data_IF_125005254056
#
_entry.id   IF_125005254056
#
_cell.length_a   1.000
_cell.length_b   1.000
_cell.length_c   1.000
_cell.angle_alpha   90.00
_cell.angle_beta   90.00
_cell.angle_gamma   90.00
#
_symmetry.space_group_name_H-M   'P 1'
#
loop_
_entity.id
_entity.type
_entity.pdbx_description
1 polymer ?
#
# COMPACT_ATOMS: atom_id res chain seq x y z
N UNK A 1 4.53 24.46 5.19
CA UNK A 1 3.96 24.47 4.08
C UNK A 1 5.00 22.87 3.87
N UNK A 2 3.78 22.03 3.65
CA UNK A 2 4.79 20.62 3.06
C UNK A 2 5.67 20.72 2.00
N UNK A 3 6.66 20.28 1.53
CA UNK A 3 7.31 20.33 0.34
C UNK A 3 7.03 18.89 -0.50
N UNK A 4 5.87 19.34 -1.08
CA UNK A 4 5.49 18.00 -2.28
C UNK A 4 6.16 17.32 -3.24
N UNK A 5 7.58 17.91 -3.39
CA UNK A 5 8.53 17.38 -4.86
C UNK A 5 9.26 16.52 -4.01
N UNK A 6 8.93 16.09 -2.90
CA UNK A 6 9.85 14.98 -1.65
C UNK A 6 8.99 13.67 -2.13
N UNK A 7 7.82 13.79 -2.65
CA UNK A 7 7.05 12.51 -3.35
C UNK A 7 7.37 12.34 -4.55
N UNK A 8 8.28 13.12 -5.29
CA UNK A 8 8.59 12.64 -7.10
C UNK A 8 10.13 12.49 -6.79
N UNK A 9 11.07 13.03 -5.58
CA UNK A 9 12.32 12.76 -5.41
C UNK A 9 12.73 11.70 -4.62
N UNK A 10 11.65 11.55 -3.87
CA UNK A 10 11.87 10.54 -2.95
C UNK A 10 11.50 9.38 -3.00
N UNK A 11 10.01 9.69 -2.92
CA UNK A 11 9.12 8.73 -3.29
C UNK A 11 8.18 8.37 -2.16
N UNK A 12 8.66 9.04 -0.89
CA UNK A 12 7.55 9.24 0.29
C UNK A 12 7.48 10.55 0.94
N UNK A 13 6.94 11.00 2.01
CA UNK A 13 6.89 12.47 2.49
C UNK A 13 5.99 12.03 3.96
N UNK A 14 6.51 12.47 5.01
CA UNK A 14 5.75 12.65 6.30
C UNK A 14 5.21 14.03 6.33
N UNK A 15 3.89 13.57 6.76
CA UNK A 15 3.06 15.26 7.20
C UNK A 15 2.75 14.89 8.61
N UNK A 16 3.11 15.97 9.52
CA UNK A 16 2.99 16.09 11.01
C UNK A 16 1.58 16.41 11.05
N UNK A 17 0.70 15.85 12.25
CA UNK A 17 -0.31 16.74 12.42
C UNK A 17 -1.36 15.98 11.60
N UNK A 18 -1.74 15.15 10.78
CA UNK A 18 -2.44 15.47 9.80
C UNK A 18 -3.71 15.25 9.86
N UNK A 19 -3.89 14.45 11.16
CA UNK A 19 -4.85 14.22 11.88
C UNK A 19 -5.23 14.89 13.33
N UNK A 20 -5.98 16.01 13.97
CA UNK A 20 -6.12 15.95 15.22
C UNK A 20 -6.56 15.27 15.73
N UNK A 21 -6.31 15.44 17.32
CA UNK A 21 -6.79 14.40 18.49
C UNK A 21 -8.45 13.59 18.20
N UNK A 22 -9.21 14.43 17.80
CA UNK A 22 -10.61 14.23 18.33
C UNK A 22 -11.09 12.72 16.86
N UNK A 23 -10.21 13.24 15.33
CA UNK A 23 -10.26 12.46 14.63
C UNK A 23 -9.48 11.19 15.06
N UNK A 24 -8.19 11.43 15.77
CA UNK A 24 -7.57 10.51 15.97
C UNK A 24 -8.22 9.34 16.97
N UNK A 25 -8.68 9.52 17.80
CA UNK A 25 -9.75 9.14 18.84
C UNK A 25 -11.09 8.35 17.84
N UNK A 26 -11.57 8.94 17.00
CA UNK A 26 -12.69 8.12 15.90
C UNK A 26 -12.18 7.20 15.55
N UNK A 27 -10.69 7.65 14.82
CA UNK A 27 -10.08 6.33 14.02
C UNK A 27 -9.88 5.19 15.30
N UNK A 28 -9.09 5.64 16.19
CA UNK A 28 -9.40 4.36 17.30
C UNK A 28 -10.61 3.66 17.48
N UNK A 29 -11.45 4.21 17.85
CA UNK A 29 -12.90 4.13 18.29
C UNK A 29 -13.38 2.84 17.21
N UNK A 30 -12.89 3.25 16.01
CA UNK A 30 -13.35 2.64 14.64
C UNK A 30 -12.24 1.04 15.02
N UNK A 31 -11.19 0.99 14.32
CA UNK A 31 -10.34 -0.05 14.75
C UNK A 31 -11.15 -0.74 16.45
N UNK A 32 -10.96 -0.52 17.38
CA UNK A 32 -11.34 -1.45 18.56
C UNK A 32 -13.04 -2.10 18.52
N UNK A 33 -14.15 -1.30 17.83
CA UNK A 33 -15.33 -2.17 17.77
C UNK A 33 -15.08 -3.03 16.46
N UNK A 34 -14.16 -3.09 15.81
CA UNK A 34 -13.91 -4.01 14.57
C UNK A 34 -13.08 -4.86 15.30
N UNK A 35 -12.21 -5.03 16.37
CA UNK A 35 -11.90 -5.98 17.23
C UNK A 35 -12.56 -6.65 18.39
N UNK A 36 -13.36 -5.63 18.74
CA UNK A 36 -14.09 -6.27 19.69
C UNK A 36 -15.40 -7.13 18.97
N UNK A 37 -15.74 -7.19 17.80
CA UNK A 37 -17.03 -7.93 16.69
C UNK A 37 -16.37 -9.16 16.86
N UNK A 38 -15.10 -9.30 16.11
CA UNK A 38 -14.46 -10.58 15.85
C UNK A 38 -14.07 -11.76 16.94
N UNK A 39 -13.92 -11.16 18.11
CA UNK A 39 -13.62 -12.26 19.28
C UNK A 39 -12.07 -12.66 19.27
N UNK A 40 -11.37 -12.52 18.20
CA UNK A 40 -9.79 -12.44 18.00
C UNK A 40 -8.66 -12.05 18.53
N UNK A 41 -8.44 -12.19 19.36
CA UNK A 41 -7.19 -12.38 20.54
C UNK A 41 -6.29 -12.67 19.63
N UNK A 42 -6.38 -12.89 18.50
CA UNK A 42 -5.30 -13.55 17.56
C UNK A 42 -5.08 -12.24 16.48
N UNK A 43 -4.44 -11.68 16.61
CA UNK A 43 -3.65 -10.86 15.97
C UNK A 43 -3.60 -11.60 14.46
N UNK A 44 -4.92 -11.71 13.86
CA UNK A 44 -4.52 -12.34 12.50
C UNK A 44 -4.83 -11.06 11.62
N UNK A 45 -3.51 -11.42 10.58
CA UNK A 45 -3.87 -10.81 9.15
C UNK A 45 -5.31 -11.03 9.04
N UNK A 46 -5.75 -9.46 9.01
CA UNK A 46 -6.90 -8.69 8.57
C UNK A 46 -6.31 -9.10 7.21
N UNK A 47 -7.31 -10.41 6.51
CA UNK A 47 -6.98 -10.45 5.31
C UNK A 47 -7.70 -9.39 4.19
N UNK A 48 -7.39 -8.75 3.07
CA UNK A 48 -8.34 -7.85 2.63
C UNK A 48 -10.07 -8.31 2.38
N UNK A 49 -10.20 -9.39 2.50
CA UNK A 49 -11.29 -10.44 2.67
C UNK A 49 -11.93 -9.98 4.13
N UNK A 50 -11.37 -9.88 5.40
CA UNK A 50 -11.93 -9.21 6.35
C UNK A 50 -12.33 -7.96 6.33
N UNK A 51 -11.33 -6.94 5.81
CA UNK A 51 -11.50 -5.56 5.52
C UNK A 51 -12.91 -5.71 4.33
N UNK A 52 -13.74 -6.43 3.59
CA UNK A 52 -14.47 -6.16 2.64
C UNK A 52 -15.99 -6.36 3.93
N UNK A 53 -15.54 -7.70 4.63
CA UNK A 53 -16.73 -7.86 5.53
C UNK A 53 -16.68 -6.85 6.61
N UNK A 54 -15.79 -5.52 6.78
CA UNK A 54 -15.83 -5.25 8.14
C UNK A 54 -16.48 -3.67 7.55
N UNK A 55 -16.58 -3.54 5.95
CA UNK A 55 -16.86 -1.89 5.47
C UNK A 55 -18.05 -1.24 6.48
N UNK A 56 -18.94 -2.43 7.39
CA UNK A 56 -20.12 -1.47 7.60
C UNK A 56 -20.34 -0.33 8.83
N UNK A 57 -18.72 -0.33 8.93
CA UNK A 57 -18.54 0.56 10.89
C UNK A 57 -17.36 1.77 10.03
N UNK A 58 -16.43 1.07 9.18
CA UNK A 58 -15.37 2.24 8.85
C UNK A 58 -15.85 3.91 7.98
N UNK A 59 -16.94 3.00 7.11
CA UNK A 59 -17.67 4.46 6.60
C UNK A 59 -17.73 5.70 6.97
N UNK A 60 -18.38 5.87 8.64
CA UNK A 60 -18.52 6.87 9.31
C UNK A 60 -17.17 7.56 9.81
N UNK A 61 -16.56 6.60 10.38
CA UNK A 61 -15.05 7.05 10.61
C UNK A 61 -14.09 7.37 9.34
N UNK A 62 -14.10 6.64 8.18
CA UNK A 62 -13.43 6.97 7.11
C UNK A 62 -13.79 8.38 6.41
N UNK A 63 -15.17 8.65 6.58
CA UNK A 63 -15.85 9.87 5.94
C UNK A 63 -15.30 10.90 6.84
N UNK A 64 -14.74 10.97 7.80
CA UNK A 64 -14.42 12.19 8.56
C UNK A 64 -12.80 12.47 8.60
N UNK A 65 -12.38 11.27 7.47
CA UNK A 65 -11.03 11.40 7.22
C UNK A 65 -10.45 11.55 5.76
N UNK A 66 -11.85 11.50 5.16
CA UNK A 66 -11.96 11.83 3.68
C UNK A 66 -11.77 13.19 2.85
N UNK A 67 -12.16 14.56 3.29
CA UNK A 67 -12.03 15.33 3.09
C UNK A 67 -10.50 16.22 3.15
N UNK A 68 -9.55 15.17 4.51
CA UNK A 68 -8.27 15.59 4.00
C UNK A 68 -7.29 15.05 3.60
N UNK A 69 -7.90 13.91 3.22
CA UNK A 69 -6.88 12.58 2.14
C UNK A 69 -7.67 13.46 0.63
N UNK A 70 -9.05 13.82 0.52
CA UNK A 70 -9.10 14.69 -1.01
C UNK A 70 -8.70 15.92 -1.22
N UNK A 71 -8.28 16.61 -0.06
CA UNK A 71 -7.91 17.93 0.07
C UNK A 71 -5.73 17.94 -0.47
N UNK A 72 -5.56 16.88 0.07
CA UNK A 72 -4.30 16.44 0.60
C UNK A 72 -4.05 16.04 -1.52
N UNK A 73 -4.63 14.68 -2.26
CA UNK A 73 -4.81 14.24 -3.09
C UNK A 73 -4.40 15.52 -4.29
N UNK A 74 -5.90 16.79 -4.04
CA UNK A 74 -5.96 17.44 -5.19
C UNK A 74 -4.73 18.58 -4.67
N UNK A 75 -3.99 18.90 -3.61
CA UNK A 75 -2.61 19.58 -3.43
C UNK A 75 -1.08 18.50 -4.47
N UNK A 76 -1.58 17.46 -4.35
CA UNK A 76 -0.12 16.76 -4.54
C UNK A 76 -0.72 16.70 -6.45
N UNK A 77 -2.07 16.52 -6.67
CA UNK A 77 -2.01 16.29 -8.11
C UNK A 77 -1.62 17.82 -9.04
N UNK A 78 -2.01 19.05 -8.19
CA UNK A 78 -1.67 20.61 -8.48
C UNK A 78 -0.26 20.86 -8.70
N UNK A 79 0.38 20.42 -7.91
CA UNK A 79 1.88 20.65 -7.85
C UNK A 79 2.66 19.65 -7.90
N UNK A 80 2.58 18.01 -8.45
CA UNK A 80 3.33 17.33 -9.31
C UNK A 80 2.97 16.73 -10.57
N UNK A 81 3.70 16.07 -10.78
CA UNK A 81 3.32 14.86 -11.79
C UNK A 81 2.33 13.85 -11.72
N UNK A 82 2.24 13.72 -10.28
CA UNK A 82 1.37 12.38 -9.82
C UNK A 82 -0.25 12.84 -10.06
N UNK A 83 -0.68 12.10 -10.47
CA UNK A 83 -1.73 12.49 -10.94
C UNK A 83 -3.15 11.48 -10.41
N UNK A 84 -3.67 12.10 -9.45
CA UNK A 84 -4.62 11.19 -8.26
C UNK A 84 -6.31 11.78 -8.68
N UNK A 85 -6.83 11.02 -8.28
CA UNK A 85 -8.39 10.75 -7.91
C UNK A 85 -8.63 10.44 -7.17
N UNK A 86 -9.31 10.81 -5.61
CA UNK A 86 -9.86 10.12 -4.69
C UNK A 86 -11.30 10.11 -5.11
N UNK A 87 -12.11 8.86 -4.65
CA UNK A 87 -12.87 8.59 -5.09
C UNK A 87 -13.44 8.06 -3.27
N UNK A 88 -14.43 8.34 -2.25
CA UNK A 88 -14.82 8.05 -1.32
C UNK A 88 -15.04 6.56 -0.98
N UNK A 89 -15.09 5.85 -2.00
CA UNK A 89 -14.81 4.32 -1.21
C UNK A 89 -13.41 3.37 -1.90
N UNK A 90 -12.14 4.26 -2.28
CA UNK A 90 -11.11 3.26 -2.60
C UNK A 90 -10.50 2.69 -1.43
N UNK A 91 -9.89 1.47 -1.91
CA UNK A 91 -9.11 0.47 -0.42
C UNK A 91 -8.72 1.51 0.71
N UNK A 92 -9.09 1.10 1.64
CA UNK A 92 -8.60 1.45 3.14
C UNK A 92 -9.08 0.24 4.32
N UNK A 93 -8.26 0.81 5.16
CA UNK A 93 -7.83 -0.57 5.77
C UNK A 93 -6.74 -0.06 6.84
N UNK A 94 -7.23 -0.93 8.40
CA UNK A 94 -6.50 -0.59 9.57
C UNK A 94 -4.80 -2.08 9.12
N UNK A 95 -4.09 -1.58 9.75
CA UNK A 95 -2.73 -2.68 10.49
C UNK A 95 -2.65 -2.13 11.60
N UNK A 96 -2.75 -3.55 11.99
CA UNK A 96 -2.59 -3.35 13.84
C UNK A 96 -1.05 -4.45 13.81
N UNK A 97 -0.17 -4.51 14.31
CA UNK A 97 0.92 -5.25 14.83
C UNK A 97 0.95 -5.47 16.25
N UNK A 98 -0.08 -6.91 16.09
CA UNK A 98 -0.30 -7.14 17.61
C UNK A 98 0.38 -8.76 17.97
N UNK A 99 0.51 -9.49 16.74
CA UNK A 99 0.86 -10.81 16.51
C UNK A 99 1.58 -11.26 15.25
N UNK A 100 2.02 -10.30 14.26
CA UNK A 100 2.88 -10.45 12.93
C UNK A 100 4.31 -10.83 12.95
N UNK A 101 4.58 -11.10 14.78
CA UNK A 101 5.85 -10.69 15.36
C UNK A 101 6.25 -11.33 16.13
N UNK A 102 5.34 -11.85 17.15
CA UNK A 102 5.66 -13.24 17.85
C UNK A 102 5.69 -14.34 16.94
N UNK A 103 6.53 -14.56 15.93
CA UNK A 103 6.64 -16.00 15.52
C UNK A 103 7.49 -16.92 15.65
N UNK A 104 6.65 -17.46 16.81
CA UNK A 104 6.74 -18.55 17.50
C UNK A 104 6.22 -19.53 16.80
N UNK A 105 6.20 -19.71 15.27
CA UNK A 105 5.44 -20.21 14.87
C UNK A 105 6.70 -20.51 12.66
N UNK A 106 7.85 -20.20 13.38
CA UNK A 106 9.26 -20.34 12.88
C UNK A 106 8.74 -19.69 11.49
N UNK A 107 7.65 -19.06 10.98
CA UNK A 107 7.16 -18.16 9.77
C UNK A 107 7.73 -16.91 10.31
N UNK A 108 8.63 -16.39 9.28
CA UNK A 108 8.76 -14.66 9.55
C UNK A 108 8.28 -14.38 9.16
N UNK A 109 6.63 -13.71 9.50
CA UNK A 109 6.11 -13.08 8.68
C UNK A 109 5.72 -11.59 8.88
N UNK A 110 7.08 -11.02 9.00
CA UNK A 110 7.68 -10.00 8.43
C UNK A 110 7.25 -9.37 7.10
N UNK A 111 6.57 -8.53 6.44
CA UNK A 111 6.78 -8.28 5.04
C UNK A 111 7.99 -8.18 4.94
N UNK A 112 8.53 -8.52 3.87
CA UNK A 112 9.95 -8.54 3.13
C UNK A 112 10.40 -7.35 2.70
N UNK A 113 11.07 -6.88 2.57
CA UNK A 113 11.22 -5.16 1.60
C UNK A 113 10.58 -5.53 -0.04
N UNK A 114 9.28 -5.07 -0.15
CA UNK A 114 8.17 -5.35 -1.25
C UNK A 114 7.89 -3.80 -1.87
N UNK A 115 7.54 -3.64 -3.18
CA UNK A 115 6.08 -3.38 -3.56
C UNK A 115 5.09 -3.77 -3.35
N UNK A 116 4.04 -2.68 -3.61
CA UNK A 116 2.65 -2.80 -3.29
C UNK A 116 2.05 -4.19 -4.01
N UNK A 117 2.27 -5.05 -4.29
CA UNK A 117 1.93 -6.33 -5.67
C UNK A 117 0.30 -5.71 -5.82
N UNK A 118 -0.29 -6.12 -4.99
CA UNK A 118 -1.90 -5.99 -5.46
C UNK A 118 -2.05 -4.49 -6.32
N UNK A 119 -1.01 -3.65 -6.13
CA UNK A 119 -1.57 -2.06 -7.01
C UNK A 119 -1.27 -2.75 -8.24
N UNK A 120 0.25 -3.25 -8.46
CA UNK A 120 0.96 -3.90 -9.44
C UNK A 120 0.11 -4.71 -10.05
N UNK A 121 -0.19 -5.62 -9.85
CA UNK A 121 -0.72 -6.89 -10.91
C UNK A 121 -1.90 -6.69 -10.90
N UNK A 122 -3.03 -6.36 -10.02
CA UNK A 122 -4.44 -6.31 -10.26
C UNK A 122 -4.99 -5.01 -10.76
N UNK A 123 -4.06 -3.77 -10.39
CA UNK A 123 -4.97 -2.57 -10.84
C UNK A 123 -3.69 -1.52 -11.66
N UNK A 124 -2.45 -2.25 -12.16
CA UNK A 124 -1.46 -1.77 -13.42
C UNK A 124 -1.71 -0.33 -13.16
N UNK A 125 -1.92 -0.43 -11.60
CA UNK A 125 -1.18 1.52 -11.30
C UNK A 125 0.64 1.39 -11.11
N UNK A 126 1.07 1.99 -11.92
CA UNK A 126 2.79 2.31 -11.03
C UNK A 126 2.65 3.29 -9.91
N UNK A 127 3.87 4.47 -10.05
CA UNK A 127 3.80 5.59 -9.69
C UNK A 127 2.65 6.10 -9.12
N UNK A 128 1.60 6.62 -9.96
CA UNK A 128 0.36 7.54 -9.69
C UNK A 128 -0.87 6.74 -9.27
N UNK A 129 -0.28 5.86 -7.96
CA UNK A 129 -0.89 5.67 -6.53
C UNK A 129 -0.09 6.17 -5.43
N UNK A 130 -0.71 6.67 -4.22
CA UNK A 130 -0.16 7.00 -3.15
C UNK A 130 -1.39 5.92 -2.12
N UNK A 131 -0.28 5.71 -1.33
CA UNK A 131 -0.63 5.79 0.17
C UNK A 131 -0.44 6.32 1.33
N UNK A 132 -1.83 6.93 1.73
CA UNK A 132 -1.79 7.52 3.21
C UNK A 132 -2.01 6.65 4.09
N UNK A 133 -0.13 6.19 4.71
CA UNK A 133 -0.19 5.73 5.99
C UNK A 133 -0.40 6.14 7.16
N UNK A 134 -1.37 6.36 7.95
CA UNK A 134 -1.43 7.48 8.88
C UNK A 134 -1.39 6.64 10.67
N UNK A 135 -0.60 6.78 11.33
CA UNK A 135 -0.43 6.55 12.41
C UNK A 135 -1.83 6.56 13.56
N UNK A 136 -1.91 6.01 14.00
CA UNK A 136 -3.55 5.91 14.97
C UNK A 136 -3.30 5.79 16.31
N UNK A 137 -2.33 4.61 16.65
CA UNK A 137 -1.66 4.45 18.02
C UNK A 137 -1.15 3.27 17.99
N UNK A 138 -0.06 4.18 19.15
CA UNK A 138 1.63 3.22 19.30
C UNK A 138 1.66 3.15 20.62
N UNK A 139 2.25 2.33 20.99
CA UNK A 139 2.53 2.40 22.68
C UNK A 139 3.98 2.94 23.11
N UNK A 140 4.49 2.31 22.03
CA UNK A 140 5.99 3.55 21.92
C UNK A 140 6.63 4.13 20.73
N UNK A 141 6.47 5.84 21.61
CA UNK A 141 6.54 6.85 20.26
C UNK A 141 7.79 6.45 19.44
N UNK A 142 8.90 5.88 19.92
CA UNK A 142 9.83 5.75 19.26
C UNK A 142 10.18 4.45 18.36
N UNK A 143 9.42 3.43 18.49
CA UNK A 143 9.76 1.91 17.80
C UNK A 143 8.24 2.09 16.86
N UNK A 144 8.51 1.21 15.43
CA UNK A 144 6.96 0.21 15.11
C UNK A 144 6.58 1.61 14.32
N UNK A 145 7.48 1.62 13.29
CA UNK A 145 7.57 2.91 12.35
C UNK A 145 7.36 2.10 11.03
N UNK A 146 6.82 2.29 9.58
CA UNK A 146 7.15 2.05 8.56
C UNK A 146 8.78 2.18 7.96
N UNK A 147 9.57 1.64 7.68
CA UNK A 147 10.62 1.45 6.60
C UNK A 147 10.50 1.59 5.28
N UNK A 148 11.10 2.69 4.45
CA UNK A 148 11.51 3.03 3.21
C UNK A 148 12.55 3.20 2.34
N UNK A 149 12.56 3.07 1.19
CA UNK A 149 13.84 3.12 0.47
C UNK A 149 14.05 4.28 -0.42
N UNK A 150 14.57 5.40 0.37
CA UNK A 150 14.71 7.13 -0.36
C UNK A 150 14.85 6.63 -2.87
N UNK A 151 13.59 6.96 -3.29
CA UNK A 151 14.33 6.69 -4.70
C UNK A 151 15.30 7.23 -4.99
N UNK A 152 15.02 8.49 -4.71
CA UNK A 152 16.61 9.31 -4.97
C UNK A 152 18.08 8.84 -5.15
N UNK A 153 18.38 8.04 -3.59
CA UNK A 153 19.66 7.26 -3.45
C UNK A 153 19.47 5.74 -4.03
N UNK A 154 18.01 5.21 -4.14
CA UNK A 154 18.11 4.03 -4.68
C UNK A 154 18.72 4.10 -5.92
N UNK A 155 18.16 5.09 -6.59
CA UNK A 155 18.14 5.82 -8.58
C UNK A 155 20.08 5.78 -8.63
N UNK A 156 20.39 6.63 -7.63
CA UNK A 156 22.13 6.89 -7.51
C UNK A 156 22.83 5.82 -7.57
N UNK A 157 22.42 4.58 -7.26
CA UNK A 157 23.00 3.22 -6.97
C UNK A 157 22.70 2.14 -7.65
N UNK A 158 21.83 2.06 -8.36
CA UNK A 158 21.43 0.79 -9.43
C UNK A 158 22.02 1.01 -10.63
N UNK A 159 22.61 0.37 -11.42
CA UNK A 159 22.98 0.08 -12.82
C UNK A 159 21.77 0.51 -13.18
N UNK A 160 21.37 1.33 -14.53
CA UNK A 160 20.23 1.96 -15.55
C UNK A 160 19.36 0.58 -15.82
N UNK A 161 19.69 0.12 -16.28
CA UNK A 161 19.34 -1.36 -16.69
C UNK A 161 18.16 -1.99 -15.21
N UNK A 162 18.85 -2.18 -14.49
CA UNK A 162 18.28 -2.58 -13.27
C UNK A 162 17.46 -1.38 -12.36
N UNK A 163 17.03 -0.23 -13.21
CA UNK A 163 16.42 1.12 -12.60
C UNK A 163 15.03 0.79 -13.43
N UNK A 164 15.16 0.09 -14.62
CA UNK A 164 13.84 0.36 -15.52
C UNK A 164 13.24 -1.25 -14.65
N UNK A 165 13.92 -2.19 -14.35
CA UNK A 165 13.43 -3.47 -13.87
C UNK A 165 12.58 -3.65 -12.60
N UNK A 166 13.33 -2.44 -11.46
CA UNK A 166 12.89 -1.81 -10.40
C UNK A 166 11.54 -1.22 -10.47
N UNK A 167 11.52 -0.85 -11.84
CA UNK A 167 10.10 0.31 -11.66
C UNK A 167 9.20 -0.57 -12.65
N UNK A 168 9.57 -1.77 -12.94
CA UNK A 168 8.33 -2.79 -13.37
C UNK A 168 7.53 -3.09 -12.27
N UNK A 169 7.59 -3.03 -10.96
CA UNK A 169 6.68 -3.25 -9.33
C UNK A 169 6.68 -4.67 -9.63
N UNK A 170 5.56 -4.71 -8.15
CA UNK A 170 5.51 -5.92 -7.66
C UNK A 170 7.05 -6.81 -7.43
N UNK A 171 7.81 -6.00 -6.82
CA UNK A 171 8.94 -6.98 -6.77
C UNK A 171 9.32 -7.32 -4.90
N UNK A 172 9.96 -7.66 -4.72
CA UNK A 172 10.49 -8.43 -3.36
C UNK A 172 11.86 -8.36 -3.32
N UNK A 173 12.38 -7.91 -2.12
CA UNK A 173 13.87 -7.55 -2.21
C UNK A 173 14.57 -8.27 -0.96
N UNK A 174 15.50 -9.21 -1.14
CA UNK A 174 15.80 -10.06 0.14
C UNK A 174 17.50 -9.94 0.42
N UNK A 175 17.61 -8.66 1.26
CA UNK A 175 18.94 -8.38 2.04
C UNK A 175 19.34 -9.62 2.16
N UNK A 176 21.08 -9.42 1.80
CA UNK A 176 21.81 -10.65 2.41
C UNK A 176 23.16 -10.44 2.27
N UNK A 177 23.97 -10.37 3.16
CA UNK A 177 25.44 -9.42 3.45
C UNK A 177 25.55 -8.00 3.33
N UNK A 178 25.86 -8.29 2.15
CA UNK A 178 26.08 -7.07 1.38
C UNK A 178 25.31 -6.52 0.02
N UNK A 179 24.73 -7.56 -0.40
CA UNK A 179 24.12 -7.28 -1.27
C UNK A 179 22.13 -7.50 -0.89
N UNK A 180 21.50 -7.79 -2.34
CA UNK A 180 20.28 -8.02 -2.29
C UNK A 180 19.71 -8.71 -3.58
N UNK A 181 18.87 -9.90 -3.51
CA UNK A 181 18.08 -9.97 -4.15
C UNK A 181 16.85 -9.82 -4.56
N UNK A 182 16.70 -9.58 -5.43
CA UNK A 182 15.46 -9.21 -5.89
C UNK A 182 14.41 -10.17 -6.85
N UNK A 183 13.18 -10.03 -6.32
CA UNK A 183 12.77 -11.17 -7.03
C UNK A 183 11.71 -10.41 -7.84
N UNK A 184 11.23 -10.45 -8.96
CA UNK A 184 9.87 -9.68 -9.90
C UNK A 184 8.78 -10.95 -9.92
N UNK A 185 7.71 -10.68 -8.71
CA UNK A 185 6.51 -11.15 -8.94
C UNK A 185 5.78 -11.65 -10.40
N UNK A 186 6.06 -10.58 -11.35
CA UNK A 186 5.38 -10.70 -12.14
C UNK A 186 6.31 -11.17 -13.37
N UNK A 187 7.26 -11.50 -13.47
CA UNK A 187 8.18 -12.12 -14.57
C UNK A 187 8.74 -13.25 -14.13
N UNK A 188 8.67 -13.72 -13.08
CA UNK A 188 9.53 -14.21 -12.49
C UNK A 188 11.47 -14.26 -12.33
N UNK A 189 11.57 -13.20 -13.17
CA UNK A 189 13.13 -12.61 -12.66
C UNK A 189 13.74 -12.36 -11.71
N UNK A 190 14.88 -13.10 -11.72
CA UNK A 190 16.05 -12.49 -10.28
C UNK A 190 16.98 -12.15 -10.64
N UNK A 191 17.12 -11.01 -10.39
CA UNK A 191 18.66 -10.03 -10.47
C UNK A 191 19.10 -9.85 -8.55
N UNK A 192 20.70 -9.14 -8.66
CA UNK A 192 20.91 -8.77 -7.14
C UNK A 192 21.61 -7.80 -7.38
N UNK A 193 21.07 -6.77 -6.36
CA UNK A 193 21.87 -5.57 -6.06
C UNK A 193 22.83 -5.51 -5.84
N UNK A 194 24.59 -4.83 -6.04
CA UNK A 194 25.50 -4.85 -5.30
C UNK A 194 25.85 -4.66 -4.35
N UNK A 195 24.81 -4.64 -3.23
CA UNK A 195 24.73 -3.67 -1.78
C UNK A 195 23.41 -3.88 -1.60
N UNK A 196 23.37 -4.06 0.49
CA UNK A 196 22.59 -4.10 0.87
C UNK A 196 21.62 -2.91 0.70
N UNK A 197 20.05 -3.16 0.33
CA UNK A 197 19.32 -1.93 0.80
C UNK A 197 18.69 -1.62 1.67
N UNK A 198 19.20 -2.59 2.90
CA UNK A 198 19.27 -1.81 4.50
C UNK A 198 20.14 -0.52 4.56
N UNK A 199 21.06 -0.45 3.49
CA UNK A 199 22.37 0.49 3.88
C UNK A 199 22.08 1.79 3.74
N UNK A 200 20.70 1.64 3.21
CA UNK A 200 20.43 3.39 2.32
C UNK A 200 18.79 3.53 3.13
N UNK A 201 18.22 2.21 3.89
CA UNK A 201 16.81 2.49 3.98
C UNK A 201 16.80 3.64 5.25
N UNK A 202 15.49 4.08 5.17
CA UNK A 202 15.07 5.23 6.44
C UNK A 202 13.74 4.54 6.96
N UNK A 203 13.41 4.81 8.33
CA UNK A 203 12.12 4.45 9.25
C UNK A 203 12.11 5.82 9.35
N UNK A 204 11.39 7.10 8.94
CA UNK A 204 10.72 7.78 9.88
C UNK A 204 10.16 7.80 10.93
N UNK A 205 10.04 8.60 12.31
CA UNK A 205 9.11 8.50 13.21
C UNK A 205 8.05 9.05 12.95
N UNK A 206 6.77 7.96 12.97
CA UNK A 206 5.06 8.83 13.02
C UNK A 206 4.41 8.31 14.25
N UNK A 207 3.81 10.17 14.34
CA UNK A 207 3.42 10.20 15.78
C UNK A 207 2.09 9.82 15.59
N UNK A 208 1.28 9.31 16.30
CA UNK A 208 -0.52 9.44 16.35
C UNK A 208 -1.06 10.60 15.98
N UNK A 209 -1.26 10.72 14.53
CA UNK A 209 -1.93 11.66 13.62
C UNK A 209 -1.46 12.37 12.65
N UNK A 210 0.13 11.57 12.27
CA UNK A 210 1.22 11.97 11.49
C UNK A 210 0.68 10.74 10.15
N UNK A 211 0.83 11.84 8.74
CA UNK A 211 0.31 10.54 7.64
C UNK A 211 2.05 10.13 7.38
N UNK A 212 2.19 9.05 7.14
CA UNK A 212 3.45 8.82 5.76
C UNK A 212 2.73 8.64 4.41
N UNK A 213 2.72 10.25 3.36
CA UNK A 213 2.62 9.37 2.23
C UNK A 213 3.54 8.34 1.45
N UNK A 214 3.26 7.23 0.67
CA UNK A 214 4.18 6.59 0.16
C UNK A 214 3.63 6.41 -1.29
N UNK A 215 4.43 6.70 -2.26
CA UNK A 215 4.20 6.36 -3.83
C UNK A 215 4.19 5.20 -3.89
N UNK A 216 3.54 4.59 -4.67
CA UNK A 216 3.32 3.46 -4.84
C UNK A 216 5.24 2.31 -5.73
N UNK A 217 5.38 3.23 -6.14
CA UNK A 217 6.47 2.60 -6.74
C UNK A 217 7.94 2.60 -5.65
N UNK A 218 8.01 2.92 -4.29
CA UNK A 218 8.09 2.88 -3.27
C UNK A 218 8.60 1.81 -2.33
N UNK A 219 10.03 1.37 -2.40
CA UNK A 219 10.23 0.31 -1.36
C UNK A 219 10.00 0.08 -0.15
N UNK A 220 9.33 -0.63 0.60
CA UNK A 220 8.82 -0.50 2.07
C UNK A 220 8.59 -1.40 3.10
N UNK A 221 8.63 -1.50 3.91
CA UNK A 221 8.70 -3.07 5.02
C UNK A 221 7.82 -2.49 6.19
N UNK A 222 7.50 -3.12 7.06
CA UNK A 222 6.89 -3.06 8.61
C UNK A 222 8.84 -3.31 8.66
N UNK A 223 8.87 -1.88 9.70
CA UNK A 223 9.89 -1.92 10.81
C UNK A 223 9.49 -2.70 12.25
N UNK A 224 10.77 -2.84 12.92
CA UNK A 224 10.42 -3.19 14.43
C UNK A 224 8.89 -3.94 14.93
N UNK A 225 9.27 -4.50 15.52
CA UNK A 225 7.95 -5.47 15.80
C UNK A 225 7.70 -5.75 17.24
N UNK A 226 8.26 -5.05 18.33
CA UNK A 226 8.82 -4.87 19.71
C UNK A 226 7.71 -4.27 20.52
N UNK A 227 6.93 -3.31 19.66
CA UNK A 227 6.02 -2.49 20.33
C UNK A 227 4.61 -2.87 19.74
N UNK A 228 3.21 -2.64 20.18
CA UNK A 228 1.28 -2.60 19.23
C UNK A 228 1.82 -1.34 18.80
N UNK A 229 1.11 -1.29 17.79
CA UNK A 229 0.58 -0.50 16.78
C UNK A 229 -0.48 -0.37 16.18
N UNK A 230 -1.35 0.93 15.70
CA UNK A 230 -2.42 0.50 14.68
C UNK A 230 -2.42 1.90 13.87
N UNK A 231 -2.46 1.35 12.48
CA UNK A 231 -2.13 2.34 11.46
C UNK A 231 -3.54 2.20 10.78
N UNK A 232 -3.76 3.50 10.24
CA UNK A 232 -5.12 3.36 9.26
C UNK A 232 -4.41 3.19 7.70
N UNK A 233 -4.28 2.96 6.54
CA UNK A 233 -3.98 2.79 4.94
C UNK A 233 -5.09 3.01 4.22
N UNK A 234 -5.34 4.51 3.94
CA UNK A 234 -6.09 4.63 1.89
C UNK A 234 -5.24 4.70 1.23
N UNK A 235 -5.66 4.22 0.07
CA UNK A 235 -5.01 4.08 -0.71
C UNK A 235 -5.61 4.63 -1.91
N UNK A 236 -4.65 6.05 -2.77
CA UNK A 236 -5.36 6.48 -3.76
C UNK A 236 -5.23 6.74 -5.19
N UNK A 237 -5.71 6.16 -6.18
CA UNK A 237 -5.30 5.85 -7.45
C UNK A 237 -5.18 6.57 -8.32
N UNK A 238 -4.61 6.49 -9.37
CA UNK A 238 -5.15 7.28 -10.75
C UNK A 238 -6.18 6.60 -11.22
N UNK A 239 -7.60 7.33 -11.55
CA UNK A 239 -8.38 6.93 -12.23
C UNK A 239 -8.73 6.67 -13.70
N UNK A 240 -8.12 7.27 -14.17
CA UNK A 240 -7.78 7.41 -15.57
C UNK A 240 -6.51 6.42 -16.10
N UNK A 241 -6.11 5.46 -15.40
CA UNK A 241 -5.11 4.57 -15.66
C UNK A 241 -6.25 3.23 -16.50
N UNK A 242 -5.07 3.01 -17.26
CA UNK A 242 -5.82 1.55 -18.17
C UNK A 242 -5.09 0.00 -17.51
N UNK A 243 -6.52 -0.62 -17.66
CA UNK A 243 -6.57 -1.88 -17.10
C UNK A 243 -6.33 -2.47 -18.51
N UNK A 244 -5.61 -3.39 -18.21
CA UNK A 244 -5.47 -4.62 -19.91
C UNK A 244 -5.63 -5.84 -19.66
N UNK A 245 -6.26 -6.32 -20.20
CA UNK A 245 -7.20 -7.56 -19.55
C UNK A 245 -5.57 -8.37 -19.81
N UNK A 246 -5.22 -8.80 -21.03
CA UNK A 246 -3.74 -9.46 -21.49
C UNK A 246 -2.77 -9.33 -20.43
N UNK A 247 -2.15 -8.17 -20.04
CA UNK A 247 -1.30 -7.87 -19.13
C UNK A 247 -1.86 -8.68 -17.75
N UNK A 248 -2.99 -8.55 -17.32
CA UNK A 248 -3.42 -8.95 -16.05
C UNK A 248 -3.37 -10.28 -15.97
N UNK A 249 -3.74 -11.37 -17.10
CA UNK A 249 -3.76 -12.70 -17.16
C UNK A 249 -2.42 -13.15 -17.23
N UNK A 250 -1.16 -12.40 -18.62
CA UNK A 250 0.10 -12.81 -18.66
C UNK A 250 0.75 -12.94 -17.15
N UNK A 251 1.93 -13.42 -17.37
CA UNK A 251 2.80 -13.32 -16.13
C UNK A 251 3.37 -14.18 -15.89
N UNK A 252 4.58 -14.36 -14.97
CA UNK A 252 5.11 -15.46 -14.52
C UNK A 252 4.58 -16.54 -13.68
N UNK A 253 4.85 -17.42 -13.20
CA UNK A 253 4.04 -18.60 -11.87
C UNK A 253 3.98 -17.73 -10.66
N UNK A 254 4.62 -16.86 -10.77
CA UNK A 254 4.50 -16.08 -9.17
C UNK A 254 3.10 -15.14 -9.43
N UNK A 255 2.71 -14.39 -10.09
CA UNK A 255 1.94 -13.80 -10.68
C UNK A 255 0.73 -14.47 -10.67
N UNK A 256 0.61 -15.91 -11.59
CA UNK A 256 -0.19 -16.31 -11.76
C UNK A 256 -1.10 -17.36 -10.82
N UNK A 257 0.23 -17.48 -9.47
CA UNK A 257 -0.24 -17.97 -8.04
C UNK A 257 -0.81 -17.01 -7.63
N UNK A 258 -0.62 -15.93 -7.41
CA UNK A 258 -0.91 -14.69 -6.46
C UNK A 258 -2.46 -14.14 -7.34
N UNK A 259 -3.07 -14.32 -8.28
CA UNK A 259 -4.37 -14.35 -8.89
C UNK A 259 -5.18 -15.20 -8.31
N UNK A 260 -4.53 -16.58 -9.14
CA UNK A 260 -5.64 -17.78 -8.38
C UNK A 260 -6.10 -17.63 -6.78
N UNK A 261 -4.86 -17.11 -5.85
CA UNK A 261 -4.05 -17.08 -4.74
C UNK A 261 -6.06 -15.86 -3.93
N UNK A 262 -6.16 -14.96 -5.02
CA UNK A 262 -7.04 -13.62 -4.62
C UNK A 262 -7.53 -13.86 -6.02
N UNK A 263 -8.52 -14.92 -6.06
CA UNK A 263 -9.69 -14.96 -7.15
C UNK A 263 -11.37 -14.16 -6.61
N UNK A 264 -11.39 -13.92 -5.28
CA UNK A 264 -12.41 -13.22 -5.27
C UNK A 264 -12.20 -11.43 -5.21
N UNK A 265 -10.61 -11.04 -5.85
CA UNK A 265 -10.38 -9.86 -6.17
C UNK A 265 -9.88 -9.84 -7.94
N UNK A 266 -9.78 -10.53 -8.28
CA UNK A 266 -9.73 -10.55 -9.81
C UNK A 266 -11.04 -10.84 -10.71
N UNK A 267 -11.99 -11.64 -10.02
CA UNK A 267 -13.04 -11.81 -10.78
C UNK A 267 -13.92 -10.40 -10.50
N UNK A 268 -14.47 -9.67 -9.83
CA UNK A 268 -14.88 -8.36 -10.40
C UNK A 268 -13.73 -7.50 -11.38
N UNK A 269 -12.66 -7.37 -11.43
CA UNK A 269 -12.28 -7.01 -12.46
C UNK A 269 -12.69 -7.57 -14.12
N UNK A 270 -12.52 -8.73 -14.26
CA UNK A 270 -12.62 -9.93 -14.83
C UNK A 270 -14.05 -9.38 -15.81
N UNK A 271 -15.11 -9.44 -14.67
CA UNK A 271 -16.32 -9.12 -15.13
C UNK A 271 -16.55 -7.44 -15.20
N UNK A 272 -15.74 -6.53 -15.27
CA UNK A 272 -15.82 -5.16 -15.99
C UNK A 272 -15.27 -5.34 -17.20
N UNK A 273 -14.37 -6.35 -18.03
CA UNK A 273 -14.13 -6.34 -19.00
C UNK A 273 -14.86 -6.89 -19.63
N UNK A 274 -15.97 -8.02 -19.21
CA UNK A 274 -16.68 -8.88 -20.14
C UNK A 274 -18.05 -7.50 -20.11
N UNK A 275 -18.44 -6.43 -18.99
CA UNK A 275 -19.39 -5.76 -19.16
C UNK A 275 -19.24 -5.02 -20.10
N UNK A 276 -18.09 -4.47 -20.22
CA UNK A 276 -17.70 -3.39 -20.92
C UNK A 276 -17.11 -3.42 -22.80
N UNK A 277 -17.33 -5.28 -22.54
CA UNK A 277 -16.78 -5.85 -24.16
C UNK A 277 -15.66 -5.33 -25.08
N UNK A 278 -14.83 -5.58 -23.76
CA UNK A 278 -12.97 -4.90 -24.43
C UNK A 278 -11.99 -5.37 -23.66
N UNK A 279 -10.79 -5.50 -24.09
CA UNK A 279 -9.68 -5.51 -23.28
C UNK A 279 -8.73 -4.39 -22.17
N UNK A 280 -9.05 -3.41 -22.75
CA UNK A 280 -9.03 -2.21 -22.47
C UNK A 280 -9.84 -1.44 -21.79
N UNK A 281 -9.70 -1.34 -20.41
CA UNK A 281 -10.83 -0.47 -19.41
C UNK A 281 -9.96 0.78 -18.65
N UNK A 282 -10.52 2.12 -18.10
CA UNK A 282 -10.33 2.72 -17.22
C UNK A 282 -10.46 2.38 -15.65
N UNK A 283 -9.49 2.67 -14.89
CA UNK A 283 -9.74 2.30 -13.51
C UNK A 283 -11.15 2.66 -12.82
N UNK A 284 -11.53 4.14 -13.20
CA UNK A 284 -12.77 4.38 -13.41
C UNK A 284 -14.37 3.58 -13.69
N UNK A 285 -14.00 3.52 -15.10
CA UNK A 285 -15.23 2.28 -14.91
C UNK A 285 -14.98 0.91 -14.74
N UNK A 286 -14.13 0.06 -14.01
CA UNK A 286 -13.82 -0.61 -12.99
C UNK A 286 -14.63 -0.63 -11.92
N UNK A 287 -14.59 0.78 -11.25
CA UNK A 287 -15.07 1.25 -9.93
C UNK A 287 -16.59 1.30 -10.33
N UNK A 288 -16.96 2.59 -11.05
CA UNK A 288 -18.05 2.24 -11.51
C UNK A 288 -19.17 0.94 -11.83
N UNK A 289 -18.50 -0.02 -12.38
CA UNK A 289 -19.28 -1.48 -12.69
C UNK A 289 -19.04 -2.04 -10.79
N UNK A 290 -18.28 -1.82 -10.16
CA UNK A 290 -18.43 -2.74 -8.64
C UNK A 290 -19.31 -1.82 -8.19
N UNK A 291 -19.77 -0.66 -7.95
CA UNK A 291 -20.59 0.14 -7.51
C UNK A 291 -21.89 -0.74 -8.16
N UNK A 292 -22.19 -0.60 -9.19
CA UNK A 292 -23.27 -0.92 -9.47
C UNK A 292 -23.77 -2.47 -9.59
N UNK A 293 -22.81 -3.14 -9.65
CA UNK A 293 -22.81 -4.34 -8.63
C UNK A 293 -23.42 -5.14 -7.83
N UNK A 294 -23.11 -4.21 -7.00
CA UNK A 294 -22.93 -3.98 -5.16
C UNK A 294 -24.18 -3.63 -4.67
N UNK A 295 -25.35 -3.06 -5.51
CA UNK A 295 -27.03 -2.72 -4.79
C UNK A 295 -27.74 -3.60 -5.49
#
# INVERSE_FOLDING_TARGET
MVDLSLLETQGFLVVPDFLNSKEIAVLKWGYDQLRSKNNTDTGSKHSYEDFEKMFGVPFAVAALVYPKIKQMSDQITANTDIKLNFVDKQCNGFYADLKFINGNDGNDNTLVWHQDQGAWTLHQQSYNYINFYIMVDKENPNTTNLSVIPQNILTDRIPAQINKIVRQGAQRFFPKDKETLVKNDNTDEEYTLPFSIEDIAESPNLLPGDVLLVRGDTIHRSQDNLSPRVAASFRVFQNTAILNKQVLLSGGEEKQRYLKNNNTRITPILDAFEYYGRDNITYSEYYDHMIDTRV
#
